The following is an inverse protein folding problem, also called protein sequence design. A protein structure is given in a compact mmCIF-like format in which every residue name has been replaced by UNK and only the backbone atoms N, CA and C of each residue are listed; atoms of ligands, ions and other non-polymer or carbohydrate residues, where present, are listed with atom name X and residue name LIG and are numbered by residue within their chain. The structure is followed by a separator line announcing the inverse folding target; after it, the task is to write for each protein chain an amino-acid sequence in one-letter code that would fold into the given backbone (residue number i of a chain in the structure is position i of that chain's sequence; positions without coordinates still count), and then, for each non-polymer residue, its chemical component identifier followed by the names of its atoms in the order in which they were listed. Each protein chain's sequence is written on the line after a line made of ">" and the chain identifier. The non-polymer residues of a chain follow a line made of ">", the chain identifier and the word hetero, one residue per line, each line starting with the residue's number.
data_IF_555244443937
#
_entry.id   IF_555244443937
#
_cell.length_a   1.000
_cell.length_b   1.000
_cell.length_c   1.000
_cell.angle_alpha   90.00
_cell.angle_beta   90.00
_cell.angle_gamma   90.00
#
_symmetry.space_group_name_H-M   'P 1'
#
loop_
_entity.id
_entity.type
_entity.pdbx_description
1 polymer ?
#
# COMPACT_ATOMS: atom_id res chain seq x y z
N UNK A 1 -9.70 -5.82 15.89
CA UNK A 1 -8.53 -4.82 14.96
C UNK A 1 -8.66 -3.67 14.10
N UNK A 2 -7.54 -2.77 14.53
CA UNK A 2 -7.47 -1.32 14.37
C UNK A 2 -5.74 -1.14 13.47
N UNK A 3 -5.69 -0.01 12.69
CA UNK A 3 -4.46 0.64 13.01
C UNK A 3 -3.96 0.84 14.14
N UNK A 4 -3.02 0.88 14.86
CA UNK A 4 -2.49 1.88 15.69
C UNK A 4 -1.20 2.50 14.88
N UNK A 5 -0.46 2.47 14.37
CA UNK A 5 0.69 2.83 13.56
C UNK A 5 1.16 2.69 12.02
N UNK A 6 0.87 3.81 11.49
CA UNK A 6 1.26 3.78 10.17
C UNK A 6 2.88 4.71 9.79
N UNK A 7 3.15 3.90 9.00
CA UNK A 7 4.53 4.37 8.27
C UNK A 7 3.81 4.78 7.21
N UNK A 8 5.19 6.12 6.48
CA UNK A 8 4.92 6.52 5.58
C UNK A 8 6.23 7.27 4.50
N UNK A 9 6.44 7.62 3.25
CA UNK A 9 7.91 8.21 3.13
C UNK A 9 7.74 9.18 2.19
N UNK A 10 8.11 10.21 2.64
CA UNK A 10 8.66 11.86 2.39
C UNK A 10 9.87 11.95 1.49
N UNK A 11 9.84 12.46 0.21
CA UNK A 11 10.62 13.07 -0.49
C UNK A 11 11.21 14.12 -0.31
N UNK A 12 12.17 14.55 0.65
CA UNK A 12 12.34 16.05 0.68
C UNK A 12 12.70 17.26 -0.29
N UNK A 13 13.24 16.63 -1.56
CA UNK A 13 13.50 17.13 -3.21
C UNK A 13 12.16 17.62 -3.98
N UNK A 14 10.66 16.55 -3.43
CA UNK A 14 9.46 16.98 -3.99
C UNK A 14 8.68 17.71 -3.33
N UNK A 15 8.87 18.72 -2.99
CA UNK A 15 8.38 19.87 -1.55
C UNK A 15 7.06 19.94 -2.71
N UNK A 16 6.62 20.15 -3.93
CA UNK A 16 5.38 20.24 -4.15
C UNK A 16 4.25 19.27 -4.16
N UNK A 17 5.06 18.33 -3.77
CA UNK A 17 4.33 16.82 -3.53
C UNK A 17 3.88 16.50 -2.65
N UNK A 18 4.46 16.97 -1.01
CA UNK A 18 4.62 16.69 0.15
C UNK A 18 2.94 16.88 0.86
N UNK A 19 1.98 17.81 0.34
CA UNK A 19 0.66 17.84 0.49
C UNK A 19 0.01 16.79 0.12
N UNK A 20 -0.13 16.46 -1.35
CA UNK A 20 -0.48 14.94 -1.85
C UNK A 20 -0.12 13.63 -1.20
N UNK A 21 1.23 13.86 -0.90
CA UNK A 21 2.11 12.28 -0.41
C UNK A 21 1.57 12.15 1.27
N UNK A 22 1.04 13.35 1.80
CA UNK A 22 0.69 13.07 3.56
C UNK A 22 -1.11 13.51 3.53
N UNK A 23 -1.69 13.02 1.98
CA UNK A 23 -2.86 13.53 2.72
C UNK A 23 -3.45 12.04 3.17
N UNK A 24 -3.16 11.41 2.40
CA UNK A 24 -3.99 9.84 2.82
C UNK A 24 -3.53 9.16 4.38
N UNK A 25 -1.89 9.06 4.24
CA UNK A 25 -1.42 8.81 5.73
C UNK A 25 -2.03 9.63 7.07
N UNK A 26 -2.05 11.18 6.59
CA UNK A 26 -2.90 11.70 7.40
C UNK A 26 -4.58 11.40 7.94
N UNK A 27 -5.20 11.25 6.96
CA UNK A 27 -6.57 11.13 6.84
C UNK A 27 -6.94 9.40 7.50
N UNK A 28 -5.98 8.40 7.06
CA UNK A 28 -6.10 7.42 7.71
C UNK A 28 -5.62 7.84 9.38
N UNK A 29 -4.43 8.48 9.86
CA UNK A 29 -4.11 8.12 11.13
C UNK A 29 -5.73 9.13 11.60
N UNK A 30 -6.03 10.01 11.15
CA UNK A 30 -7.53 10.40 11.92
C UNK A 30 -8.16 9.61 12.11
N UNK A 31 -8.80 9.23 10.58
CA UNK A 31 -9.85 7.87 11.06
C UNK A 31 -9.51 6.48 11.97
N UNK A 32 -8.28 6.11 12.09
CA UNK A 32 -7.88 5.09 13.29
C UNK A 32 -7.73 5.64 14.43
N UNK A 33 -7.17 6.77 14.79
CA UNK A 33 -6.55 7.50 15.70
C UNK A 33 -5.29 6.92 15.75
N UNK A 34 -4.53 6.56 14.99
CA UNK A 34 -2.98 5.93 14.70
C UNK A 34 -2.19 7.09 15.11
N UNK A 35 -0.96 6.26 15.16
CA UNK A 35 0.17 7.33 15.47
C UNK A 35 1.14 7.21 14.31
N UNK A 36 1.50 8.36 13.33
CA UNK A 36 1.97 8.60 12.14
C UNK A 36 3.13 8.44 11.81
N UNK A 37 3.99 7.79 11.53
CA UNK A 37 5.79 7.85 11.60
C UNK A 37 6.13 8.43 9.71
N UNK A 38 6.89 9.02 9.35
CA UNK A 38 7.25 9.88 8.14
C UNK A 38 8.79 9.72 8.37
N UNK A 39 9.21 8.74 7.39
CA UNK A 39 10.67 8.49 7.22
C UNK A 39 10.69 9.51 5.74
N UNK A 40 12.04 10.07 6.20
CA UNK A 40 12.30 11.55 5.46
C UNK A 40 13.53 11.23 4.51
N UNK A 41 13.69 11.24 3.34
CA UNK A 41 15.24 11.06 2.20
C UNK A 41 14.54 10.95 0.83
N UNK A 42 15.83 11.49 0.08
CA UNK A 42 15.37 11.71 -1.34
C UNK A 42 15.19 10.06 -1.65
N UNK A 43 14.18 10.02 -2.58
CA UNK A 43 13.95 8.91 -3.26
C UNK A 43 15.13 8.70 -4.08
N UNK A 44 16.07 9.16 -4.74
CA UNK A 44 16.93 8.93 -5.72
C UNK A 44 17.97 8.13 -4.53
N UNK A 45 18.09 8.57 -3.46
CA UNK A 45 19.45 7.46 -2.85
C UNK A 45 18.79 6.40 -2.13
N UNK A 46 17.91 5.46 -2.89
CA UNK A 46 17.69 4.33 -2.42
C UNK A 46 18.33 3.71 -3.26
N UNK A 47 19.37 4.00 -4.46
CA UNK A 47 20.06 3.03 -5.41
C UNK A 47 21.32 3.46 -4.79
N UNK A 48 21.96 5.08 -4.12
CA UNK A 48 23.33 4.86 -4.00
C UNK A 48 24.05 4.53 -2.20
N UNK A 49 25.02 3.74 -2.06
CA UNK A 49 25.43 3.07 -0.65
C UNK A 49 24.56 4.82 0.64
N UNK A 50 25.38 4.40 1.64
CA UNK A 50 24.67 6.18 2.11
C UNK A 50 25.96 7.00 1.82
N UNK A 51 25.96 7.93 1.90
CA UNK A 51 26.69 9.12 1.20
C UNK A 51 26.12 9.75 3.17
N UNK A 52 27.08 10.52 3.58
CA UNK A 52 26.74 11.90 4.74
C UNK A 52 25.89 12.56 3.81
N UNK A 53 24.89 12.92 4.14
CA UNK A 53 24.01 13.80 3.75
C UNK A 53 24.66 14.90 3.84
N UNK A 54 24.83 15.67 2.41
CA UNK A 54 25.23 17.40 2.57
C UNK A 54 24.33 17.82 3.22
N UNK A 55 25.50 19.27 3.63
CA UNK A 55 24.69 20.65 4.19
C UNK A 55 22.97 20.87 3.53
N UNK A 56 22.86 21.08 2.69
CA UNK A 56 21.69 20.84 1.15
C UNK A 56 20.74 20.22 1.84
N UNK A 57 20.79 18.84 1.39
CA UNK A 57 20.51 17.31 1.61
C UNK A 57 19.50 17.57 2.99
N UNK A 58 20.58 18.17 4.01
CA UNK A 58 19.79 18.20 5.60
C UNK A 58 18.93 19.26 5.47
N UNK A 59 19.40 20.52 5.10
CA UNK A 59 18.19 21.48 5.02
C UNK A 59 16.83 21.26 4.96
N UNK A 60 16.56 20.17 3.27
CA UNK A 60 15.61 19.84 3.01
C UNK A 60 14.54 18.91 3.54
N UNK A 61 15.13 17.48 4.18
CA UNK A 61 15.12 16.78 5.16
C UNK A 61 14.30 17.82 6.61
N UNK A 62 14.75 18.45 6.45
CA UNK A 62 14.40 19.52 8.28
C UNK A 62 13.65 20.37 7.68
N UNK A 63 13.32 20.49 6.50
CA UNK A 63 11.94 21.60 5.98
C UNK A 63 10.72 20.55 5.90
N UNK A 64 11.12 19.28 5.18
CA UNK A 64 9.74 18.37 5.27
C UNK A 64 9.62 18.03 6.67
N UNK A 65 10.42 17.63 7.47
CA UNK A 65 10.07 17.28 9.05
C UNK A 65 8.72 18.22 8.93
N UNK A 66 9.47 19.36 9.58
CA UNK A 66 8.83 21.10 9.98
C UNK A 66 7.07 20.62 9.25
N UNK A 67 7.35 21.21 7.78
CA UNK A 67 5.79 20.74 7.20
C UNK A 67 5.16 19.50 7.58
N UNK A 68 5.35 18.58 7.96
CA UNK A 68 4.59 17.35 8.10
C UNK A 68 4.19 17.01 9.40
N UNK A 69 5.14 17.28 10.72
CA UNK A 69 4.76 17.77 11.91
C UNK A 69 3.86 19.16 12.33
N UNK A 70 3.96 20.54 11.29
CA UNK A 70 2.86 21.23 11.80
C UNK A 70 1.61 20.57 11.19
N UNK A 71 1.67 19.83 9.91
CA UNK A 71 0.33 19.75 9.42
C UNK A 71 -0.25 18.37 10.32
N UNK A 72 0.49 17.81 11.14
CA UNK A 72 0.06 16.75 11.83
C UNK A 72 -0.63 16.96 13.02
N UNK A 73 0.26 18.32 13.59
CA UNK A 73 -0.03 19.05 14.90
C UNK A 73 -1.53 19.53 14.62
N UNK A 74 -1.44 20.33 13.75
CA UNK A 74 -3.03 21.01 13.44
C UNK A 74 -4.17 20.26 13.22
N UNK A 75 -3.89 18.88 12.96
CA UNK A 75 -4.84 17.53 13.34
C UNK A 75 -5.02 16.97 14.55
N UNK A 76 -4.49 17.48 15.54
CA UNK A 76 -4.30 16.68 16.52
C UNK A 76 -4.05 15.12 16.90
N UNK A 77 -3.20 14.71 15.61
CA UNK A 77 -2.72 13.60 15.66
C UNK A 77 -1.01 13.40 16.04
N UNK A 78 -1.07 12.23 16.87
CA UNK A 78 0.15 11.77 17.10
C UNK A 78 1.34 11.15 16.23
N UNK A 79 2.54 11.92 16.20
CA UNK A 79 3.29 11.98 14.87
C UNK A 79 4.71 12.01 15.31
N UNK A 80 5.47 11.45 14.43
CA UNK A 80 7.18 11.38 14.48
C UNK A 80 7.84 11.32 12.73
N UNK A 81 8.67 12.03 13.24
CA UNK A 81 9.80 12.09 11.71
C UNK A 81 10.88 11.55 11.70
N UNK A 82 11.52 10.51 11.01
CA UNK A 82 12.72 10.06 11.05
C UNK A 82 13.58 10.42 9.65
N UNK A 83 14.72 11.07 9.93
CA UNK A 83 15.46 11.51 8.71
C UNK A 83 16.51 10.19 8.70
N UNK A 84 16.77 10.07 7.01
CA UNK A 84 17.70 9.37 6.48
C UNK A 84 19.43 9.19 7.60
N UNK A 85 19.91 10.34 7.94
CA UNK A 85 21.01 10.62 8.79
C UNK A 85 20.85 9.09 9.54
N UNK A 86 20.00 8.44 10.11
CA UNK A 86 19.96 7.50 11.01
C UNK A 86 19.76 6.22 10.25
N UNK A 87 20.56 6.10 9.46
CA UNK A 87 20.21 4.50 8.37
C UNK A 87 21.64 3.98 8.10
N UNK A 88 22.38 3.16 8.91
CA UNK A 88 23.84 2.29 8.24
C UNK A 88 23.26 1.75 7.19
N UNK A 89 22.57 1.77 6.45
CA UNK A 89 22.32 0.65 5.24
C UNK A 89 20.82 1.15 4.04
N UNK A 90 20.91 0.42 2.74
CA UNK A 90 20.11 1.15 1.83
C UNK A 90 18.47 1.51 2.65
N UNK A 91 17.68 2.50 1.83
CA UNK A 91 16.79 3.35 2.14
C UNK A 91 15.22 2.57 2.20
N UNK A 92 15.66 1.34 1.27
CA UNK A 92 14.71 0.30 1.26
C UNK A 92 14.65 -0.85 2.05
N UNK A 93 15.53 -1.68 2.41
CA UNK A 93 15.82 -2.23 3.85
C UNK A 93 15.57 -1.20 5.14
N UNK A 94 15.68 -0.33 5.43
CA UNK A 94 14.96 0.70 6.41
C UNK A 94 13.99 0.81 6.23
N UNK A 95 13.38 1.17 5.56
CA UNK A 95 11.59 1.46 5.63
C UNK A 95 11.07 0.33 5.86
N UNK A 96 11.42 -0.84 4.81
CA UNK A 96 10.82 -2.44 5.45
C UNK A 96 11.43 -2.81 7.05
N UNK A 97 12.50 -2.48 7.42
CA UNK A 97 12.76 -2.48 9.46
C UNK A 97 11.64 -1.76 10.05
N UNK A 98 11.41 -0.65 9.85
CA UNK A 98 10.97 0.28 10.41
C UNK A 98 8.93 -0.09 10.40
N UNK A 99 9.25 -0.64 8.48
CA UNK A 99 7.36 -1.47 8.78
C UNK A 99 7.30 -2.56 9.34
N UNK A 100 8.13 -2.95 9.89
CA UNK A 100 7.87 -4.27 10.60
C UNK A 100 7.22 -4.10 11.95
N UNK A 101 7.75 -3.08 12.62
CA UNK A 101 7.06 -2.84 14.08
C UNK A 101 5.94 -1.48 14.03
N UNK A 102 5.31 -1.88 12.46
CA UNK A 102 4.00 -0.62 12.19
C UNK A 102 2.76 -1.86 11.75
N UNK A 103 2.11 -0.82 11.52
CA UNK A 103 0.26 -1.68 11.69
C UNK A 103 0.42 -1.50 9.66
N UNK A 104 0.72 -0.43 9.01
CA UNK A 104 0.12 -0.65 7.21
C UNK A 104 1.42 0.70 7.30
N UNK A 105 1.71 0.68 6.31
CA UNK A 105 2.35 1.73 5.28
C UNK A 105 1.32 2.15 4.16
N UNK A 106 1.39 3.39 3.88
CA UNK A 106 1.06 4.15 3.08
C UNK A 106 1.70 5.22 2.04
N UNK A 107 2.31 4.54 1.13
CA UNK A 107 3.07 5.21 0.05
C UNK A 107 2.57 5.79 -1.33
N UNK A 108 2.40 7.36 -0.93
CA UNK A 108 2.40 7.97 -1.86
C UNK A 108 2.79 8.23 -3.11
N UNK A 109 2.41 8.56 -4.43
CA UNK A 109 3.36 9.17 -5.45
C UNK A 109 3.76 8.83 -6.55
N UNK A 110 3.17 7.60 -6.56
CA UNK A 110 3.36 6.73 -8.24
C UNK A 110 2.34 7.14 -9.51
N UNK A 111 3.69 7.83 -10.14
CA UNK A 111 3.43 7.90 -11.70
C UNK A 111 4.11 6.47 -12.12
N UNK A 112 4.58 6.14 -12.84
CA UNK A 112 5.20 5.12 -13.44
C UNK A 112 6.59 5.21 -12.93
N UNK A 113 6.75 4.59 -11.65
CA UNK A 113 7.73 4.15 -10.63
C UNK A 113 9.32 4.39 -11.26
N UNK A 114 10.49 5.13 -11.02
CA UNK A 114 11.25 5.27 -11.41
C UNK A 114 11.71 3.67 -10.43
N UNK A 115 13.38 3.61 -10.81
CA UNK A 115 14.07 2.32 -10.44
C UNK A 115 13.87 2.37 -8.48
N UNK A 116 14.22 3.55 -8.54
CA UNK A 116 13.89 3.42 -6.75
C UNK A 116 13.11 3.44 -5.78
N UNK A 117 11.73 3.58 -6.64
CA UNK A 117 10.43 3.80 -6.01
C UNK A 117 9.99 2.12 -5.90
N UNK A 118 10.47 1.74 -7.41
CA UNK A 118 10.31 0.10 -7.66
C UNK A 118 11.44 -0.98 -6.18
N UNK A 119 12.47 -0.23 -5.91
CA UNK A 119 13.05 -0.87 -4.65
C UNK A 119 12.70 -0.61 -3.56
N UNK A 120 11.86 0.19 -3.15
CA UNK A 120 11.40 0.85 -1.82
C UNK A 120 10.10 -0.08 -1.81
N UNK A 121 8.96 0.33 -3.02
CA UNK A 121 8.04 -0.84 -2.92
C UNK A 121 8.14 -2.23 -2.73
N UNK A 122 9.01 -2.57 -3.33
CA UNK A 122 9.61 -4.17 -3.22
C UNK A 122 10.00 -4.50 -1.81
N UNK A 123 10.61 -3.85 -1.09
CA UNK A 123 11.57 -4.17 0.37
C UNK A 123 10.08 -3.87 0.95
N UNK A 124 9.40 -2.81 1.03
CA UNK A 124 8.08 -2.90 1.86
C UNK A 124 7.40 -3.80 1.17
N UNK A 125 6.83 -4.55 0.72
CA UNK A 125 5.72 -5.34 0.30
C UNK A 125 6.14 -6.73 0.76
N UNK A 126 7.46 -6.84 0.32
CA UNK A 126 8.19 -8.40 0.55
C UNK A 126 9.23 -9.04 1.37
N UNK A 127 9.34 -7.74 2.34
CA UNK A 127 10.79 -7.62 3.42
C UNK A 127 10.03 -7.18 4.68
N UNK A 128 8.70 -6.42 4.69
CA UNK A 128 8.07 -5.99 5.59
C UNK A 128 7.46 -7.44 6.61
N UNK A 129 6.71 -7.75 6.12
CA UNK A 129 5.70 -8.95 6.51
C UNK A 129 3.79 -8.04 6.84
N UNK A 130 4.11 -6.97 6.16
CA UNK A 130 3.16 -6.07 6.47
C UNK A 130 2.19 -5.46 5.24
N UNK A 131 1.20 -4.79 5.35
CA UNK A 131 0.55 -4.47 4.59
C UNK A 131 0.43 -2.98 4.40
N UNK A 132 0.97 -2.86 2.64
CA UNK A 132 1.32 -1.61 1.73
C UNK A 132 0.20 -1.14 1.19
N UNK A 133 -0.13 0.22 1.37
CA UNK A 133 -1.47 0.58 0.61
C UNK A 133 -0.61 1.94 -0.47
N UNK A 134 -0.50 1.32 -1.24
CA UNK A 134 -0.19 2.18 -2.60
C UNK A 134 -0.95 3.04 -3.14
N UNK A 135 -0.85 4.52 -3.18
CA UNK A 135 -1.94 5.72 -3.61
C UNK A 135 -1.31 6.41 -4.99
N UNK A 136 -2.19 6.48 -5.70
CA UNK A 136 -1.85 7.36 -7.20
C UNK A 136 -1.73 8.93 -6.56
N UNK A 137 -1.05 9.68 -6.91
CA UNK A 137 -0.65 10.63 -6.41
C UNK A 137 -2.01 11.77 -7.04
N UNK A 138 -2.40 11.64 -8.43
CA UNK A 138 -3.62 11.96 -8.52
C UNK A 138 -5.03 11.80 -8.18
N UNK A 139 -4.55 10.83 -7.29
CA UNK A 139 -6.04 10.32 -6.36
C UNK A 139 -5.84 10.06 -4.49
N UNK A 140 -5.46 10.86 -4.19
CA UNK A 140 -5.01 10.72 -2.82
C UNK A 140 -6.68 10.77 -1.82
N UNK A 141 -6.54 9.73 -1.24
CA UNK A 141 -7.74 9.53 0.32
C UNK A 141 -7.94 10.14 1.19
N UNK A 142 -8.82 10.82 0.88
CA UNK A 142 -8.91 12.64 1.99
C UNK A 142 -10.04 11.35 3.05
N UNK A 143 -10.27 10.11 2.81
CA UNK A 143 -10.97 9.20 3.80
C UNK A 143 -10.96 7.97 3.91
N UNK A 144 -11.18 7.09 4.79
CA UNK A 144 -11.52 5.52 4.84
C UNK A 144 -12.28 5.34 3.45
N UNK A 145 -12.14 4.30 2.39
CA UNK A 145 -12.79 3.75 1.47
C UNK A 145 -14.48 2.93 1.95
N UNK A 146 -15.02 3.54 1.31
CA UNK A 146 -16.31 2.83 1.60
C UNK A 146 -16.66 2.06 0.88
N UNK A 147 -15.91 1.72 -0.54
CA UNK A 147 -15.95 0.20 -0.99
C UNK A 147 -14.69 0.08 -1.22
N UNK A 148 -15.06 -1.45 -2.02
CA UNK A 148 -13.36 -2.24 -1.15
C UNK A 148 -13.55 -3.42 -2.41
N UNK A 149 -12.96 -3.63 -3.37
CA UNK A 149 -12.49 -4.61 -4.19
C UNK A 149 -11.29 -5.62 -3.56
N UNK A 150 -11.85 -6.79 -3.45
CA UNK A 150 -10.87 -7.68 -3.05
C UNK A 150 -10.67 -8.55 -3.89
N UNK A 151 -9.04 -8.93 -4.40
CA UNK A 151 -9.00 -9.62 -5.09
C UNK A 151 -8.91 -11.00 -4.72
N UNK A 152 -9.68 -12.09 -5.01
CA UNK A 152 -9.47 -13.44 -4.56
C UNK A 152 -9.11 -14.67 -5.05
N UNK A 153 -7.98 -15.37 -4.93
CA UNK A 153 -6.97 -16.36 -5.29
C UNK A 153 -7.13 -17.44 -4.70
N UNK A 154 -7.74 -17.50 -3.68
CA UNK A 154 -6.99 -18.27 -2.56
C UNK A 154 -5.47 -18.58 -2.36
N UNK A 155 -4.99 -17.55 -2.47
CA UNK A 155 -3.37 -17.90 -2.03
C UNK A 155 -3.21 -16.99 -0.78
N UNK A 156 -1.68 -17.91 -0.42
CA UNK A 156 -1.34 -17.40 1.15
C UNK A 156 -1.29 -15.94 1.05
N UNK A 157 -1.17 -15.19 -0.05
CA UNK A 157 -0.87 -13.84 -0.20
C UNK A 157 -2.14 -13.37 -0.13
N UNK A 158 -3.10 -13.61 -0.68
CA UNK A 158 -4.47 -12.83 -0.40
C UNK A 158 -5.20 -13.07 0.75
N UNK A 159 -4.71 -13.71 1.30
CA UNK A 159 -5.31 -13.75 2.61
C UNK A 159 -4.63 -13.18 3.79
N UNK A 160 -3.23 -13.02 3.37
CA UNK A 160 -2.84 -11.52 4.26
C UNK A 160 -3.11 -10.75 4.16
N UNK A 161 -3.24 -9.84 2.47
CA UNK A 161 -3.54 -8.47 1.95
C UNK A 161 -5.24 -8.40 3.09
N UNK A 162 -5.90 -9.57 2.96
CA UNK A 162 -7.31 -9.32 3.41
C UNK A 162 -7.01 -8.95 4.91
N UNK A 163 -6.23 -9.98 5.43
CA UNK A 163 -6.30 -10.05 6.90
C UNK A 163 -5.52 -8.22 7.88
N UNK A 164 -4.86 -8.08 6.67
CA UNK A 164 -4.11 -6.92 6.80
C UNK A 164 -5.27 -5.62 6.41
N UNK A 165 -5.99 -5.52 5.58
CA UNK A 165 -7.05 -4.56 5.31
C UNK A 165 -8.31 -4.94 5.80
N UNK A 166 -8.32 -5.57 7.02
CA UNK A 166 -9.47 -6.20 8.03
C UNK A 166 -10.00 -4.56 8.68
N UNK A 167 -8.98 -3.64 9.15
CA UNK A 167 -9.33 -2.35 9.66
C UNK A 167 -10.61 -1.31 8.70
N UNK A 168 -10.25 -1.79 7.47
CA UNK A 168 -10.46 -1.02 6.36
C UNK A 168 -11.78 -1.72 5.93
N UNK A 169 -11.83 -2.69 5.65
CA UNK A 169 -13.27 -3.80 5.25
C UNK A 169 -14.44 -3.75 6.14
N UNK A 170 -14.09 -3.77 7.25
CA UNK A 170 -14.95 -3.86 8.57
C UNK A 170 -15.46 -2.10 8.71
N UNK A 171 -15.23 -1.61 7.79
CA UNK A 171 -15.26 0.49 7.81
C UNK A 171 -16.00 0.42 6.67
N UNK A 172 -15.87 -0.19 5.67
CA UNK A 172 -16.48 0.23 4.51
C UNK A 172 -17.76 -0.22 4.49
N UNK A 173 -18.56 0.56 3.18
CA UNK A 173 -20.38 0.10 3.45
C UNK A 173 -20.72 -1.15 2.47
N UNK A 174 -19.50 -1.17 1.92
CA UNK A 174 -19.50 -2.42 0.67
C UNK A 174 -18.06 -2.80 0.46
N UNK A 175 -17.72 -4.78 1.02
CA UNK A 175 -16.79 -5.35 0.01
C UNK A 175 -17.35 -6.09 -1.07
N UNK A 176 -16.43 -6.19 -2.34
CA UNK A 176 -16.80 -7.07 -3.24
C UNK A 176 -15.81 -8.00 -3.02
N UNK A 177 -16.21 -9.15 -3.34
CA UNK A 177 -14.93 -9.88 -3.13
C UNK A 177 -15.35 -10.59 -4.77
N UNK A 178 -13.83 -10.40 -5.42
CA UNK A 178 -13.64 -10.99 -6.81
C UNK A 178 -13.04 -12.12 -7.11
N UNK A 179 -13.48 -12.90 -7.87
CA UNK A 179 -12.34 -14.22 -8.55
C UNK A 179 -11.90 -13.83 -10.11
N UNK A 180 -11.29 -14.05 -10.24
CA UNK A 180 -11.12 -14.60 -11.83
C UNK A 180 -11.38 -15.99 -11.99
N UNK A 181 -12.47 -16.50 -12.59
CA UNK A 181 -12.83 -18.22 -12.40
C UNK A 181 -11.91 -18.76 -13.53
N UNK A 182 -11.30 -18.16 -14.56
CA UNK A 182 -10.94 -18.96 -15.90
C UNK A 182 -9.43 -18.43 -15.61
N UNK A 183 -8.94 -17.94 -14.86
CA UNK A 183 -7.19 -17.60 -14.26
C UNK A 183 -6.86 -19.29 -13.22
N UNK A 184 -7.49 -19.32 -12.20
CA UNK A 184 -6.89 -20.79 -11.47
C UNK A 184 -8.49 -21.19 -10.92
N UNK A 185 -8.48 -22.62 -11.47
CA UNK A 185 -9.47 -23.53 -10.42
C UNK A 185 -9.29 -23.61 -8.87
N UNK A 186 -10.43 -22.98 -8.16
CA UNK A 186 -10.46 -22.62 -7.01
C UNK A 186 -11.65 -24.66 -6.18
N UNK A 187 -10.70 -25.22 -5.33
CA UNK A 187 -11.51 -26.11 -4.84
C UNK A 187 -13.30 -25.28 -3.82
N UNK A 188 -13.98 -25.92 -3.86
CA UNK A 188 -15.26 -25.54 -2.91
C UNK A 188 -15.01 -25.20 -1.69
N UNK A 189 -14.42 -25.38 -0.92
CA UNK A 189 -13.59 -24.75 0.48
C UNK A 189 -12.97 -23.64 0.10
N UNK A 190 -12.61 -23.20 -1.12
CA UNK A 190 -11.24 -21.89 -1.40
C UNK A 190 -12.17 -20.75 -2.18
N UNK A 191 -13.72 -20.35 -2.60
CA UNK A 191 -14.56 -20.12 -3.09
C UNK A 191 -14.47 -18.59 -2.04
N UNK A 192 -15.10 -18.01 -3.44
CA UNK A 192 -15.01 -16.46 -2.82
C UNK A 192 -16.26 -16.43 -1.73
N UNK A 193 -17.45 -17.39 -2.00
CA UNK A 193 -18.29 -17.57 -1.51
C UNK A 193 -17.98 -17.77 0.75
N UNK A 194 -16.75 -18.90 0.69
CA UNK A 194 -16.50 -19.16 1.81
C UNK A 194 -15.61 -17.94 2.62
N UNK A 195 -15.03 -17.04 1.52
CA UNK A 195 -14.68 -15.71 1.70
C UNK A 195 -15.40 -14.68 2.64
N UNK A 196 -16.59 -14.55 1.91
CA UNK A 196 -18.07 -13.87 2.59
C UNK A 196 -18.42 -14.57 3.70
N UNK A 197 -18.43 -15.44 3.80
CA UNK A 197 -18.73 -16.02 5.19
C UNK A 197 -17.95 -15.55 6.30
N UNK A 198 -16.57 -15.73 5.83
CA UNK A 198 -15.31 -15.31 7.16
C UNK A 198 -15.89 -13.99 7.44
N UNK A 199 -15.40 -12.97 5.90
CA UNK A 199 -15.85 -11.92 6.15
C UNK A 199 -17.11 -10.82 7.09
N UNK A 200 -18.08 -11.60 6.89
CA UNK A 200 -19.42 -11.31 7.44
C UNK A 200 -19.59 -11.71 8.89
N UNK A 201 -18.45 -12.61 9.83
CA UNK A 201 -18.73 -12.99 10.82
C UNK A 201 -17.41 -11.98 11.64
N UNK A 202 -16.59 -11.19 10.55
CA UNK A 202 -15.68 -10.01 11.31
C UNK A 202 -17.01 -8.53 11.05
N UNK A 203 -17.96 -8.74 10.88
CA UNK A 203 -19.11 -7.63 10.71
C UNK A 203 -18.93 -6.97 9.18
N UNK A 204 -17.88 -7.34 8.22
CA UNK A 204 -17.96 -7.21 6.67
C UNK A 204 -19.58 -7.09 6.01
N UNK A 205 -19.62 -6.05 5.43
CA UNK A 205 -20.91 -6.36 4.45
C UNK A 205 -20.60 -6.83 3.11
N UNK A 206 -20.43 -7.88 2.56
CA UNK A 206 -19.49 -7.90 1.54
C UNK A 206 -20.56 -9.10 0.42
N UNK A 207 -20.20 -8.90 -0.76
CA UNK A 207 -20.88 -10.09 -1.70
C UNK A 207 -20.00 -10.20 -2.53
N UNK A 208 -20.18 -11.34 -3.46
CA UNK A 208 -19.51 -12.31 -4.19
C UNK A 208 -19.71 -11.78 -5.60
N UNK A 209 -18.28 -11.73 -6.49
CA UNK A 209 -18.62 -11.32 -7.57
C UNK A 209 -17.80 -12.32 -8.77
N UNK A 210 -18.26 -13.34 -9.37
CA UNK A 210 -17.20 -13.72 -10.38
C UNK A 210 -16.96 -13.42 -11.98
N UNK A 211 -15.74 -13.53 -11.96
CA UNK A 211 -15.37 -12.28 -13.67
C UNK A 211 -14.76 -13.40 -14.11
N UNK A 212 -14.97 -13.18 -15.79
CA UNK A 212 -14.09 -13.72 -16.39
C UNK A 212 -13.08 -12.80 -17.56
N UNK A 213 -12.16 -13.37 -17.09
CA UNK A 213 -10.52 -12.66 -18.06
C UNK A 213 -10.70 -12.31 -19.14
N UNK A 214 -11.24 -13.00 -19.84
CA UNK A 214 -11.10 -12.70 -20.97
C UNK A 214 -10.19 -12.71 -21.77
N UNK A 215 -9.34 -11.56 -22.58
CA UNK A 215 -8.45 -11.39 -23.46
C UNK A 215 -7.35 -10.53 -23.00
N UNK A 216 -7.71 -10.01 -21.76
CA UNK A 216 -7.23 -9.01 -21.18
C UNK A 216 -6.13 -9.72 -19.53
N UNK A 217 -4.90 -8.94 -19.11
CA UNK A 217 -4.54 -9.16 -17.52
C UNK A 217 -5.45 -9.32 -16.71
N UNK A 218 -5.17 -10.61 -15.71
CA UNK A 218 -5.90 -9.90 -14.39
C UNK A 218 -6.10 -9.07 -13.77
N UNK A 219 -4.80 -8.27 -13.49
CA UNK A 219 -5.12 -6.83 -12.94
C UNK A 219 -6.12 -5.97 -13.54
N UNK A 220 -6.08 -6.07 -15.24
CA UNK A 220 -6.79 -5.07 -16.34
C UNK A 220 -8.27 -5.24 -15.59
N UNK A 221 -8.71 -6.79 -15.81
CA UNK A 221 -10.08 -7.03 -15.41
C UNK A 221 -10.51 -6.96 -14.37
N UNK A 222 -9.38 -6.60 -12.90
CA UNK A 222 -9.60 -6.45 -11.38
C UNK A 222 -9.90 -5.24 -11.87
N UNK A 223 -9.26 -4.13 -12.33
CA UNK A 223 -9.61 -2.31 -12.37
C UNK A 223 -10.47 -1.95 -13.01
N UNK A 224 -11.09 -2.80 -13.96
CA UNK A 224 -12.11 -2.69 -15.52
C UNK A 224 -13.26 -2.79 -14.12
N UNK A 225 -13.62 -4.28 -12.84
CA UNK A 225 -14.55 -4.68 -12.46
C UNK A 225 -14.74 -3.59 -10.73
N UNK A 226 -13.42 -2.56 -10.48
CA UNK A 226 -13.22 -1.78 -9.55
C UNK A 226 -14.16 -0.52 -9.81
N UNK A 227 -13.29 -0.14 -11.30
CA UNK A 227 -14.48 0.88 -12.19
C UNK A 227 -16.24 0.48 -12.42
N UNK A 228 -16.60 -0.69 -13.08
CA UNK A 228 -18.24 -1.09 -12.49
C UNK A 228 -18.52 -0.94 -11.27
N UNK A 229 -17.75 -1.05 -10.06
CA UNK A 229 -18.51 -1.14 -8.85
C UNK A 229 -18.53 0.35 -8.05
N UNK A 230 -17.78 0.99 -8.75
CA UNK A 230 -17.42 2.38 -8.13
C UNK A 230 -16.34 2.15 -6.80
N UNK A 231 -15.40 1.18 -7.29
CA UNK A 231 -14.81 0.67 -5.76
C UNK A 231 -13.59 1.71 -5.57
N UNK A 232 -13.21 2.42 -4.71
CA UNK A 232 -12.25 3.38 -4.39
C UNK A 232 -10.78 2.79 -3.60
N UNK A 233 -10.89 1.20 -3.77
CA UNK A 233 -9.43 0.57 -3.35
C UNK A 233 -9.89 -0.85 -3.76
N UNK A 234 -8.65 -1.40 -4.07
CA UNK A 234 -8.22 -2.64 -4.53
C UNK A 234 -7.81 -3.49 -3.58
N UNK A 235 -8.03 -4.33 -2.71
CA UNK A 235 -6.72 -5.10 -2.12
C UNK A 235 -6.18 -6.34 -3.10
N UNK A 236 -5.32 -6.96 -3.01
CA UNK A 236 -4.83 -7.92 -3.56
C UNK A 236 -3.63 -8.90 -2.55
N UNK A 237 -2.90 -9.71 -2.80
CA UNK A 237 -1.78 -10.52 -2.99
C UNK A 237 -0.78 -10.62 -3.88
N UNK A 238 0.26 -9.64 -3.07
CA UNK A 238 1.34 -9.88 -4.07
C UNK A 238 2.48 -10.82 -3.74
N UNK A 239 2.10 -11.99 -4.92
CA UNK A 239 3.18 -13.08 -5.15
C UNK A 239 4.57 -12.52 -6.16
N UNK A 240 5.64 -13.38 -5.46
CA UNK A 240 7.05 -13.96 -5.88
C UNK A 240 6.68 -15.14 -6.22
N UNK A 241 7.03 -15.31 -7.67
CA UNK A 241 7.42 -16.53 -7.91
C UNK A 241 8.55 -16.94 -7.97
N UNK A 242 8.86 -18.08 -7.33
CA UNK A 242 9.88 -18.80 -6.42
C UNK A 242 11.51 -18.20 -6.10
N UNK A 243 12.09 -18.65 -5.51
CA UNK A 243 13.30 -18.02 -5.28
C UNK A 243 14.71 -18.95 -5.98
N UNK A 244 14.57 -19.39 -7.19
CA UNK A 244 15.39 -20.11 -8.30
C UNK A 244 15.75 -19.23 -9.32
N UNK A 245 14.66 -18.77 -9.81
CA UNK A 245 15.54 -17.85 -10.77
C UNK A 245 14.89 -16.65 -10.92
N UNK A 246 15.53 -15.49 -11.25
CA UNK A 246 15.71 -14.06 -11.17
C UNK A 246 14.53 -13.94 -11.06
N UNK A 247 14.07 -12.99 -9.47
CA UNK A 247 13.15 -12.23 -9.33
C UNK A 247 11.30 -11.76 -10.45
N UNK A 248 11.10 -13.14 -10.74
CA UNK A 248 9.77 -13.00 -11.50
C UNK A 248 8.53 -12.78 -10.28
N UNK A 249 8.15 -11.71 -10.68
CA UNK A 249 7.35 -11.62 -9.81
C UNK A 249 6.14 -11.69 -10.43
N UNK A 250 4.69 -12.69 -10.20
CA UNK A 250 3.21 -12.87 -10.42
C UNK A 250 2.85 -11.49 -11.55
N UNK A 251 2.20 -11.72 -12.84
CA UNK A 251 2.02 -11.09 -13.98
C UNK A 251 1.33 -9.84 -13.39
N UNK A 252 0.54 -9.83 -12.30
CA UNK A 252 -0.24 -8.68 -11.42
C UNK A 252 0.39 -8.17 -10.75
N UNK A 253 0.78 -8.48 -9.92
CA UNK A 253 2.08 -7.73 -9.19
C UNK A 253 2.84 -6.99 -10.14
N UNK A 254 3.66 -7.15 -10.96
CA UNK A 254 4.53 -6.81 -12.07
C UNK A 254 4.09 -5.65 -12.43
N UNK A 255 2.66 -5.66 -13.02
CA UNK A 255 1.47 -4.92 -13.30
C UNK A 255 1.84 -3.67 -12.40
N UNK A 256 1.24 -3.92 -11.37
CA UNK A 256 1.02 -2.87 -9.99
C UNK A 256 1.94 -2.14 -9.55
N UNK A 257 3.57 -2.56 -9.90
CA UNK A 257 5.20 -1.67 -9.58
C UNK A 257 5.22 -1.48 -10.97
N UNK A 258 4.85 -1.59 -12.41
CA UNK A 258 5.39 -1.09 -13.43
C UNK A 258 4.90 0.18 -14.01
N UNK A 259 3.47 0.15 -13.40
CA UNK A 259 2.90 1.34 -14.15
C UNK A 259 2.14 2.28 -13.54
N UNK A 260 1.09 3.08 -13.66
CA UNK A 260 0.54 4.03 -13.27
C UNK A 260 -0.60 3.81 -12.37
N UNK A 261 -0.66 3.91 -11.57
CA UNK A 261 -1.90 3.23 -10.69
C UNK A 261 -2.78 3.96 -11.03
N UNK A 262 -4.31 4.11 -11.03
CA UNK A 262 -5.67 4.36 -11.27
C UNK A 262 -6.02 4.20 -10.24
N UNK A 263 -5.65 3.46 -9.25
CA UNK A 263 -6.86 3.29 -7.87
C UNK A 263 -5.83 3.01 -6.87
N UNK A 264 -5.87 2.88 -5.61
CA UNK A 264 -5.20 2.83 -4.70
C UNK A 264 -5.39 1.21 -4.30
N UNK A 265 -4.17 0.25 -4.27
CA UNK A 265 -4.05 -0.80 -4.11
C UNK A 265 -3.37 -1.28 -2.51
N UNK A 266 -3.79 -1.88 -1.72
CA UNK A 266 -3.43 -2.35 -0.91
C UNK A 266 -2.55 -3.94 -0.99
N UNK A 267 -1.49 -4.17 -0.78
CA UNK A 267 -0.99 -5.40 -1.20
C UNK A 267 0.01 -5.50 0.54
N UNK A 268 -0.08 -7.51 0.20
CA UNK A 268 1.00 -7.95 1.25
C UNK A 268 1.19 -9.16 0.76
N UNK A 269 2.49 -9.56 0.97
CA UNK A 269 3.22 -10.80 0.21
C UNK A 269 3.25 -12.14 1.19
#
# INVERSE_FOLDING_TARGET
>A
MTFASILTHLDPTKATEAEAATATPLAFAEAFSAHVTALIFPMDSALTAPTPADDATGLLEDRAAEAFAATAQRRGLAHETRKRTSFAYGNGEAFADHLRVSDLAVLTGHGAPGIAAQILHHAAIFESGRPVLLVPQAQPLARVPQRILVAWDASPAAIRAIHGALPLIRRAAETIIATVSDDKALRPGQSGIELTHLLARHGAKTRFMALQRGSGGVLERLLAAASDTEAEMLVMGAVRHSPLRNLVLGSATQDVLSDALSLPILLAA
#
